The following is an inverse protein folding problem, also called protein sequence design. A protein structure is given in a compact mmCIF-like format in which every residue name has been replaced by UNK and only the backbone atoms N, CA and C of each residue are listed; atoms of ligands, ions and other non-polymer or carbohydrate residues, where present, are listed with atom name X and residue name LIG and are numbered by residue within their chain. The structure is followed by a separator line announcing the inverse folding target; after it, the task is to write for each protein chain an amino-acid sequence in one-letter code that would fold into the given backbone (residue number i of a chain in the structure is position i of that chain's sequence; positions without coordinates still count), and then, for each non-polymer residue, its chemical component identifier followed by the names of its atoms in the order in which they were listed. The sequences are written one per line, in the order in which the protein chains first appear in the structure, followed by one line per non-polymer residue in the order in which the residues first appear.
data_IF_552925981506
#
_entry.id   IF_552925981506
#
_cell.length_a   1.000
_cell.length_b   1.000
_cell.length_c   1.000
_cell.angle_alpha   90.00
_cell.angle_beta   90.00
_cell.angle_gamma   90.00
#
_symmetry.space_group_name_H-M   'P 1'
#
loop_
_entity.id
_entity.type
_entity.pdbx_description
1 polymer ?
#
# COMPACT_ATOMS: atom_id res chain seq x y z
N UNK A 1 8.05 -1.86 -10.11
CA UNK A 1 8.52 -3.31 -9.29
C UNK A 1 8.53 -4.14 -10.28
N UNK A 2 9.21 -5.25 -9.95
CA UNK A 2 9.69 -6.59 -10.86
C UNK A 2 8.30 -7.63 -9.69
N UNK A 3 7.94 -8.56 -10.19
CA UNK A 3 7.11 -9.61 -9.90
C UNK A 3 7.95 -9.78 -8.63
N UNK A 4 8.95 -10.48 -8.47
CA UNK A 4 9.70 -10.53 -7.32
C UNK A 4 9.64 -9.51 -6.12
N UNK A 5 9.18 -8.19 -6.45
CA UNK A 5 9.21 -7.31 -5.66
C UNK A 5 7.81 -7.29 -4.63
N UNK A 6 7.22 -7.53 -5.73
CA UNK A 6 5.75 -7.27 -5.54
C UNK A 6 5.15 -8.56 -5.16
N UNK A 7 5.41 -9.64 -4.38
CA UNK A 7 5.33 -10.83 -3.93
C UNK A 7 5.87 -10.15 -2.64
N UNK A 8 7.01 -10.14 -2.66
CA UNK A 8 7.80 -9.85 -1.33
C UNK A 8 7.31 -8.16 -0.08
N UNK A 9 6.83 -7.69 -1.10
CA UNK A 9 6.41 -6.60 -0.64
C UNK A 9 4.56 -6.99 0.08
N UNK A 10 3.82 -7.90 -0.48
CA UNK A 10 3.03 -8.36 0.09
C UNK A 10 3.30 -9.46 1.06
N UNK A 11 3.88 -10.25 1.26
CA UNK A 11 4.44 -10.64 2.17
C UNK A 11 4.62 -10.48 3.34
N UNK A 12 5.59 -8.96 3.45
CA UNK A 12 5.94 -7.99 4.24
C UNK A 12 5.04 -7.45 5.22
N UNK A 13 3.93 -7.31 4.30
CA UNK A 13 2.88 -6.26 4.75
C UNK A 13 1.83 -7.79 5.58
N UNK A 14 2.20 -8.63 4.98
CA UNK A 14 1.58 -9.86 6.19
C UNK A 14 1.96 -9.97 7.52
N UNK A 15 3.69 -10.30 7.38
CA UNK A 15 4.47 -10.29 8.51
C UNK A 15 4.72 -9.19 9.37
N UNK A 16 4.96 -8.41 8.91
CA UNK A 16 5.53 -7.20 9.60
C UNK A 16 3.83 -6.02 9.99
N UNK A 17 4.13 -6.21 10.85
CA UNK A 17 2.60 -5.72 11.52
C UNK A 17 2.71 -4.10 11.45
N UNK A 18 4.09 -3.74 12.40
CA UNK A 18 4.35 -2.08 12.48
C UNK A 18 4.45 -1.38 11.04
N UNK A 19 5.30 -2.20 10.57
CA UNK A 19 5.21 -1.80 9.12
C UNK A 19 3.58 -1.64 8.45
N UNK A 20 2.87 -2.86 8.10
CA UNK A 20 1.49 -2.74 7.54
C UNK A 20 1.06 -1.27 8.47
N UNK A 21 0.67 -1.69 9.33
CA UNK A 21 0.16 -0.07 10.21
C UNK A 21 0.15 0.95 9.46
N UNK A 22 1.51 1.79 9.69
CA UNK A 22 2.46 2.66 9.17
C UNK A 22 1.85 2.64 7.98
N UNK A 23 1.46 1.82 6.78
CA UNK A 23 1.04 1.70 5.38
C UNK A 23 -0.18 2.31 5.61
N UNK A 24 -1.19 1.25 6.17
CA UNK A 24 -2.94 1.57 6.32
C UNK A 24 -3.29 2.71 6.95
N UNK A 25 -2.10 3.72 8.11
CA UNK A 25 -2.24 5.08 8.67
C UNK A 25 -1.79 5.94 7.88
N UNK A 26 -1.48 5.56 6.68
CA UNK A 26 -0.97 6.63 5.35
C UNK A 26 -2.21 7.68 5.09
N UNK A 27 -1.81 8.76 5.43
CA UNK A 27 -3.00 9.79 4.60
C UNK A 27 -3.22 9.73 3.41
N UNK A 28 -1.84 9.55 2.13
CA UNK A 28 -1.93 9.13 1.36
C UNK A 28 -1.36 8.68 0.58
N UNK A 29 -1.44 8.23 -0.64
CA UNK A 29 -0.91 7.15 -2.07
C UNK A 29 0.83 7.76 -1.54
N UNK A 30 1.30 8.86 -1.47
CA UNK A 30 2.60 9.19 -1.76
C UNK A 30 3.38 8.84 -0.48
N UNK A 31 2.71 8.88 0.43
CA UNK A 31 3.06 8.82 1.87
C UNK A 31 3.26 7.14 1.62
N UNK A 32 2.64 6.42 1.61
CA UNK A 32 2.72 5.01 1.23
C UNK A 32 4.07 4.66 0.20
N UNK A 33 4.20 5.11 -0.94
CA UNK A 33 4.85 5.36 -1.81
C UNK A 33 6.36 5.54 -0.84
N UNK A 34 6.64 6.04 -0.07
CA UNK A 34 7.52 6.93 0.66
C UNK A 34 8.07 6.15 1.28
N UNK A 35 7.31 5.54 2.33
CA UNK A 35 7.02 4.41 3.40
C UNK A 35 7.63 3.07 2.59
N UNK A 36 7.05 2.67 1.42
CA UNK A 36 7.46 1.37 0.84
C UNK A 36 8.99 1.61 0.27
N UNK A 37 9.01 2.42 -0.30
CA UNK A 37 10.47 2.86 -1.04
C UNK A 37 11.80 3.42 0.10
N UNK A 38 11.39 3.43 1.14
CA UNK A 38 11.68 3.44 2.60
C UNK A 38 12.67 1.81 3.09
N UNK A 39 11.76 1.16 2.35
CA UNK A 39 12.54 -0.56 2.92
C UNK A 39 12.81 -0.64 1.52
N UNK A 40 12.94 -0.13 0.32
CA UNK A 40 14.24 -0.67 -0.54
C UNK A 40 13.19 -1.32 -1.52
N UNK A 41 11.67 -1.01 -1.90
CA UNK A 41 10.88 -1.40 -2.99
C UNK A 41 10.62 0.06 -3.70
N UNK A 42 11.48 -0.93 -4.95
CA UNK A 42 10.95 0.40 -6.04
C UNK A 42 9.42 0.50 -6.60
N UNK A 43 8.17 1.34 -6.82
CA UNK A 43 7.42 1.01 -7.46
C UNK A 43 7.11 2.20 -7.86
N UNK A 44 6.11 2.26 -9.25
CA UNK A 44 5.45 3.28 -9.56
C UNK A 44 3.97 3.07 -8.75
N UNK A 45 3.21 4.35 -8.92
CA UNK A 45 2.23 4.72 -7.92
C UNK A 45 0.99 3.74 -8.17
N UNK A 46 1.31 3.64 -9.73
CA UNK A 46 0.15 2.07 -10.09
C UNK A 46 0.11 0.93 -10.11
N UNK A 47 1.49 0.53 -9.66
CA UNK A 47 1.70 -0.69 -9.01
C UNK A 47 2.00 -0.92 -7.69
N UNK A 48 1.81 0.28 -7.28
CA UNK A 48 1.33 0.88 -5.82
C UNK A 48 0.04 0.22 -5.28
N UNK A 49 -0.57 1.31 -6.23
CA UNK A 49 -2.26 0.79 -5.89
C UNK A 49 -2.57 -0.46 -5.98
N UNK A 50 -2.23 -1.37 -7.55
CA UNK A 50 -2.66 -2.51 -7.64
C UNK A 50 -2.56 -3.48 -6.32
N UNK A 51 -1.33 -3.39 -5.64
CA UNK A 51 -0.55 -4.39 -4.99
C UNK A 51 -1.27 -3.99 -3.59
N UNK A 52 -1.63 -2.98 -3.13
CA UNK A 52 -2.41 -2.25 -1.97
C UNK A 52 -3.87 -2.89 -2.22
N UNK A 53 -4.68 -2.69 -3.28
CA UNK A 53 -5.83 -3.08 -3.87
C UNK A 53 -6.07 -4.78 -3.45
N UNK A 54 -5.27 -5.33 -3.65
CA UNK A 54 -5.41 -6.69 -3.86
C UNK A 54 -4.76 -7.05 -2.38
N UNK A 55 -4.10 -6.45 -1.61
CA UNK A 55 -3.81 -6.56 -0.04
C UNK A 55 -5.51 -6.19 1.04
N UNK A 56 -5.76 -5.15 0.22
CA UNK A 56 -7.01 -5.11 1.06
C UNK A 56 -8.51 -5.89 0.63
N UNK A 57 -7.65 -6.02 -0.79
CA UNK A 57 -9.25 -7.21 -0.95
C UNK A 57 -9.30 -9.18 -0.54
N UNK A 58 -7.83 -9.31 -0.25
CA UNK A 58 -7.79 -10.93 0.20
C UNK A 58 -8.14 -10.19 1.73
N UNK A 59 -7.81 -9.56 2.30
CA UNK A 59 -7.78 -9.43 3.81
C UNK A 59 -9.63 -8.87 4.36
N UNK A 60 -10.18 -8.57 3.59
CA UNK A 60 -11.82 -8.09 3.74
C UNK A 60 -11.53 -6.82 4.55
N UNK A 61 -10.36 -6.21 4.07
CA UNK A 61 -10.47 -5.04 4.97
C UNK A 61 -11.50 -3.82 4.40
N UNK A 62 -12.41 -3.29 5.32
CA UNK A 62 -13.10 -2.58 4.98
C UNK A 62 -12.52 -1.31 3.82
N UNK A 63 -12.76 -1.93 2.94
CA UNK A 63 -12.41 -1.09 1.44
C UNK A 63 -12.89 0.52 1.10
N UNK A 64 -13.99 0.81 1.52
CA UNK A 64 -14.63 1.98 1.74
C UNK A 64 -14.00 2.74 2.67
N UNK A 65 -14.01 2.54 3.81
CA UNK A 65 -13.00 3.27 4.77
C UNK A 65 -11.44 3.95 3.97
N UNK A 66 -10.79 3.02 4.09
CA UNK A 66 -9.62 2.81 3.86
C UNK A 66 -8.51 3.51 2.49
N UNK A 67 -9.36 3.37 1.33
CA UNK A 67 -9.42 4.00 0.12
C UNK A 67 -10.18 5.37 -0.31
N UNK A 68 -11.21 5.92 0.92
CA UNK A 68 -11.57 7.30 0.88
C UNK A 68 -10.47 7.94 1.71
N UNK A 69 -9.59 7.54 2.34
CA UNK A 69 -8.77 8.28 2.94
C UNK A 69 -7.43 8.34 1.79
N UNK A 70 -7.33 7.61 0.97
CA UNK A 70 -6.20 8.06 0.17
C UNK A 70 -6.46 8.50 -1.56
N UNK A 71 -8.02 8.46 -1.70
CA UNK A 71 -8.53 9.62 -2.90
C UNK A 71 -8.78 10.76 -2.43
N UNK A 72 -9.31 10.89 -1.04
CA UNK A 72 -9.75 12.30 -0.78
C UNK A 72 -8.57 13.20 -1.16
N UNK A 73 -7.43 13.00 -1.05
CA UNK A 73 -6.50 14.06 -0.92
C UNK A 73 -5.90 14.45 -2.21
N UNK A 74 -6.58 13.49 -2.91
CA UNK A 74 -6.36 14.53 -4.96
C UNK A 74 -7.64 14.52 -5.05
N UNK A 75 -8.31 15.60 -5.16
CA UNK A 75 -9.39 16.49 -6.20
C UNK A 75 -8.42 15.99 -7.78
N UNK A 76 -9.27 15.65 -8.73
CA UNK A 76 -8.56 15.78 -9.90
C UNK A 76 -7.94 16.83 -10.74
#
# INVERSE_FOLDING_TARGET
MTIAQSKLLFETLLSDEPFRDSILSAGSMLECKVLIEARGFDCSMSELRMTLEKYIEERNFDKEHNFSLWESIFPE
#
